data_IF_757552847541
#
_entry.id   IF_757552847541
#
_cell.length_a   1.000
_cell.length_b   1.000
_cell.length_c   1.000
_cell.angle_alpha   90.00
_cell.angle_beta   90.00
_cell.angle_gamma   90.00
#
_symmetry.space_group_name_H-M   'P 1'
#
loop_
_entity.id
_entity.type
_entity.pdbx_description
1 polymer ?
#
# COMPACT_ATOMS: atom_id res chain seq x y z
N UNK A 1 -7.83 -20.85 55.11
CA UNK A 1 -7.96 -22.00 53.91
C UNK A 1 -7.59 -21.25 52.86
N UNK A 2 -6.39 -20.68 52.66
CA UNK A 2 -5.72 -20.25 51.65
C UNK A 2 -5.99 -20.37 50.33
N UNK A 3 -6.08 -19.47 49.53
CA UNK A 3 -5.94 -19.83 47.76
C UNK A 3 -4.76 -19.38 47.91
N UNK A 4 -3.44 -20.39 47.04
CA UNK A 4 -2.28 -20.07 46.64
C UNK A 4 -2.78 -19.50 45.52
N UNK A 5 -2.28 -18.10 44.93
CA UNK A 5 -1.73 -17.51 43.93
C UNK A 5 -0.94 -18.20 43.24
N UNK A 6 -0.51 -19.24 42.17
CA UNK A 6 0.33 -19.33 41.25
C UNK A 6 0.92 -18.62 40.61
N UNK A 7 2.15 -17.89 41.10
CA UNK A 7 3.12 -17.05 40.17
C UNK A 7 3.25 -17.70 38.96
N UNK A 8 2.59 -17.70 38.11
CA UNK A 8 2.95 -17.91 36.95
C UNK A 8 3.91 -17.18 36.12
N UNK A 9 4.98 -17.64 36.70
CA UNK A 9 6.58 -16.84 36.16
C UNK A 9 6.47 -16.87 34.49
N UNK A 10 6.71 -15.14 34.04
CA UNK A 10 6.45 -14.72 32.66
C UNK A 10 7.44 -15.58 31.71
N UNK A 11 7.00 -16.71 31.15
CA UNK A 11 7.52 -17.62 29.87
C UNK A 11 9.19 -15.99 29.38
N UNK A 12 10.35 -16.85 29.71
CA UNK A 12 11.72 -15.81 28.75
C UNK A 12 11.11 -15.74 27.33
N UNK A 13 10.98 -14.63 27.10
CA UNK A 13 10.65 -14.34 25.23
C UNK A 13 11.93 -14.43 25.20
N UNK A 14 12.14 -15.71 24.32
CA UNK A 14 13.51 -15.96 23.56
C UNK A 14 13.33 -14.43 22.26
N UNK A 15 15.02 -14.27 21.97
CA UNK A 15 14.91 -13.59 20.93
C UNK A 15 14.48 -13.93 19.50
N UNK A 16 13.58 -13.11 19.07
CA UNK A 16 12.90 -13.53 17.86
C UNK A 16 11.68 -13.65 17.80
N UNK A 17 11.12 -13.86 19.56
CA UNK A 17 9.35 -13.89 19.93
C UNK A 17 8.97 -15.21 19.07
N UNK A 18 7.78 -14.54 18.46
CA UNK A 18 7.10 -15.42 17.38
C UNK A 18 7.81 -15.99 16.22
N UNK A 19 8.70 -15.52 15.60
CA UNK A 19 9.51 -15.92 14.31
C UNK A 19 10.00 -17.60 15.00
N UNK A 20 9.76 -17.86 16.21
CA UNK A 20 10.10 -19.45 16.49
C UNK A 20 9.01 -20.09 16.52
N UNK A 21 7.71 -19.57 16.44
CA UNK A 21 6.07 -20.25 16.48
C UNK A 21 6.75 -20.77 14.88
N UNK A 22 6.55 -22.29 14.68
CA UNK A 22 6.63 -23.13 13.23
C UNK A 22 5.65 -22.23 12.18
N UNK A 23 4.32 -22.26 12.37
CA UNK A 23 3.69 -21.46 11.56
C UNK A 23 3.61 -20.20 11.67
N UNK A 24 3.61 -19.29 12.37
CA UNK A 24 4.17 -17.85 11.99
C UNK A 24 4.95 -17.45 11.48
N UNK A 25 6.67 -18.28 11.50
CA UNK A 25 7.34 -18.24 11.02
C UNK A 25 7.54 -18.49 9.25
N UNK A 26 6.63 -19.65 8.91
CA UNK A 26 6.34 -20.05 7.55
C UNK A 26 5.44 -18.66 6.81
N UNK A 27 4.70 -18.54 7.24
CA UNK A 27 3.70 -17.12 7.33
C UNK A 27 4.76 -15.72 7.21
N UNK A 28 5.54 -15.13 8.02
CA UNK A 28 6.30 -14.60 7.76
C UNK A 28 7.54 -14.51 6.55
N UNK A 29 7.77 -15.36 6.27
CA UNK A 29 9.05 -16.18 5.86
C UNK A 29 8.19 -15.97 4.62
N UNK A 30 7.26 -16.84 4.03
CA UNK A 30 6.41 -16.76 2.76
C UNK A 30 6.29 -15.13 2.14
N UNK A 31 5.42 -14.29 3.15
CA UNK A 31 4.83 -13.09 2.82
C UNK A 31 6.76 -12.29 2.76
N UNK A 32 7.74 -12.62 3.29
CA UNK A 32 8.43 -11.71 3.19
C UNK A 32 8.62 -11.68 1.54
N UNK A 33 9.22 -13.07 1.61
CA UNK A 33 9.51 -13.26 0.10
C UNK A 33 8.46 -12.57 -1.21
N UNK A 34 7.49 -13.09 -1.13
CA UNK A 34 6.55 -13.10 -1.88
C UNK A 34 6.35 -10.93 -2.26
N UNK A 35 6.35 -10.46 -1.02
CA UNK A 35 6.81 -8.91 -0.69
C UNK A 35 7.82 -8.13 -1.53
N UNK A 36 8.96 -9.27 -1.26
CA UNK A 36 10.38 -8.65 -2.44
C UNK A 36 9.84 -8.67 -3.70
N UNK A 37 9.22 -10.07 -3.94
CA UNK A 37 9.22 -10.37 -5.49
C UNK A 37 8.08 -9.10 -5.87
N UNK A 38 6.65 -9.07 -5.30
CA UNK A 38 5.85 -8.04 -5.79
C UNK A 38 6.61 -6.47 -5.51
N UNK A 39 7.37 -5.93 -5.00
CA UNK A 39 8.02 -4.78 -5.08
C UNK A 39 9.36 -4.77 -6.11
N UNK A 40 10.21 -6.49 -6.53
CA UNK A 40 10.65 -6.30 -7.94
C UNK A 40 9.60 -5.92 -9.07
N UNK A 41 8.37 -6.72 -9.62
CA UNK A 41 7.30 -6.73 -10.35
C UNK A 41 7.02 -5.22 -10.46
N UNK A 42 6.60 -4.22 -9.57
CA UNK A 42 6.33 -2.79 -9.96
C UNK A 42 6.97 -2.13 -10.46
N UNK A 43 8.56 -2.29 -10.63
CA UNK A 43 9.28 -1.75 -11.25
C UNK A 43 9.64 -2.84 -12.50
N UNK A 44 9.78 -4.13 -12.42
CA UNK A 44 10.31 -4.54 -13.77
C UNK A 44 9.24 -4.77 -14.72
N UNK A 45 7.42 -4.78 -14.15
CA UNK A 45 6.47 -4.72 -15.69
C UNK A 45 6.43 -3.64 -16.13
N UNK A 46 6.69 -2.17 -15.39
CA UNK A 46 6.37 -1.33 -16.66
C UNK A 46 7.98 -1.58 -17.47
N UNK A 47 9.16 -1.78 -16.62
CA UNK A 47 10.42 -2.01 -17.50
C UNK A 47 10.25 -2.45 -19.02
N UNK A 48 9.83 -4.08 -18.50
CA UNK A 48 9.26 -4.72 -19.42
C UNK A 48 8.36 -4.03 -20.95
N UNK A 49 7.18 -3.35 -20.53
CA UNK A 49 6.48 -2.94 -21.36
C UNK A 49 7.36 -1.30 -22.27
N UNK A 50 7.91 -0.90 -21.45
CA UNK A 50 9.30 -0.05 -21.98
C UNK A 50 10.15 -0.35 -22.91
N UNK A 51 10.77 -1.41 -22.32
CA UNK A 51 12.41 -1.47 -22.90
C UNK A 51 11.51 -3.35 -24.08
N UNK A 52 11.27 -4.04 -23.62
CA UNK A 52 10.77 -5.23 -24.93
C UNK A 52 9.40 -4.33 -25.52
N UNK A 53 8.33 -3.85 -25.02
CA UNK A 53 7.24 -3.48 -26.00
C UNK A 53 6.97 -2.30 -26.84
N UNK A 54 7.98 -1.04 -26.12
CA UNK A 54 8.58 -0.02 -26.41
C UNK A 54 6.86 0.58 -26.25
N UNK A 55 6.17 0.94 -25.39
CA UNK A 55 4.65 1.12 -25.14
C UNK A 55 4.76 2.08 -24.43
N UNK A 56 3.68 2.95 -25.31
CA UNK A 56 3.46 4.27 -25.06
C UNK A 56 3.23 4.81 -23.59
N UNK A 57 2.72 5.90 -23.76
CA UNK A 57 2.94 6.72 -21.80
C UNK A 57 1.72 6.21 -21.68
N UNK A 58 0.62 5.79 -22.36
CA UNK A 58 -0.67 5.39 -21.62
C UNK A 58 -0.63 4.06 -21.38
N UNK A 59 -0.23 3.12 -22.13
CA UNK A 59 -0.13 1.91 -21.98
C UNK A 59 0.09 1.64 -20.54
N UNK A 60 1.45 2.29 -20.61
CA UNK A 60 2.45 2.22 -19.26
C UNK A 60 1.98 2.63 -17.89
N UNK A 61 0.69 3.60 -17.88
CA UNK A 61 0.37 4.11 -16.81
C UNK A 61 -1.12 3.14 -16.62
N UNK A 62 -1.71 2.78 -17.60
CA UNK A 62 -2.98 1.52 -17.76
C UNK A 62 -2.56 0.86 -16.70
N UNK A 63 -1.36 0.07 -16.97
CA UNK A 63 -0.78 -1.17 -15.91
C UNK A 63 -0.85 -1.15 -14.45
N UNK A 64 -0.55 0.40 -14.24
CA UNK A 64 -0.46 0.81 -12.92
C UNK A 64 -2.09 0.74 -12.39
N UNK A 65 -3.07 1.56 -13.45
CA UNK A 65 -4.58 1.20 -13.42
C UNK A 65 -5.09 -0.39 -13.17
N UNK A 66 -4.92 -1.14 -13.96
CA UNK A 66 -5.37 -1.92 -13.81
C UNK A 66 -5.21 -3.16 -12.73
N UNK A 67 -3.77 -2.55 -12.29
CA UNK A 67 -3.49 -3.57 -11.12
C UNK A 67 -4.21 -2.76 -9.76
N UNK A 68 -4.59 -1.40 -10.06
CA UNK A 68 -5.26 -0.92 -8.30
C UNK A 68 -6.94 -1.03 -8.51
N UNK A 69 -7.08 -1.14 -9.93
CA UNK A 69 -8.85 -0.98 -10.24
C UNK A 69 -9.72 -2.25 -9.64
N UNK A 70 -9.04 -3.38 -8.90
CA UNK A 70 -10.47 -4.38 -8.38
C UNK A 70 -10.48 -4.12 -7.07
N UNK A 71 -9.50 -2.88 -6.38
CA UNK A 71 -9.75 -2.40 -5.16
C UNK A 71 -11.32 -1.29 -5.01
N UNK A 72 -11.40 -0.79 -6.18
CA UNK A 72 -12.47 -0.22 -6.82
C UNK A 72 -13.76 -1.14 -6.67
N UNK A 73 -13.25 -2.25 -7.93
CA UNK A 73 -14.60 -2.64 -8.36
C UNK A 73 -15.31 -3.92 -7.66
N UNK A 74 -14.19 -4.76 -6.69
CA UNK A 74 -14.45 -5.94 -5.74
C UNK A 74 -13.74 -5.79 -4.43
N UNK A 75 -12.69 -4.78 -4.09
CA UNK A 75 -12.96 -4.23 -2.45
C UNK A 75 -13.81 -4.72 -1.55
N UNK A 76 -14.91 -4.13 -1.92
CA UNK A 76 -15.95 -4.18 -1.05
C UNK A 76 -16.98 -5.52 -1.05
N UNK A 77 -17.20 -6.14 -2.12
CA UNK A 77 -17.80 -7.66 -2.10
C UNK A 77 -16.83 -8.60 -1.88
N UNK A 78 -15.60 -8.31 -2.03
CA UNK A 78 -14.70 -9.27 -1.64
C UNK A 78 -14.63 -9.54 -0.32
N UNK A 79 -14.73 -8.57 0.53
CA UNK A 79 -14.57 -9.10 1.96
C UNK A 79 -15.68 -10.02 2.27
N UNK A 80 -17.21 -9.68 2.18
CA UNK A 80 -18.17 -10.54 2.08
C UNK A 80 -18.43 -12.00 1.79
N UNK A 81 -17.28 -12.28 0.43
CA UNK A 81 -17.17 -13.52 -0.17
C UNK A 81 -15.86 -14.06 0.96
N UNK A 82 -14.97 -13.71 1.24
CA UNK A 82 -13.81 -13.90 2.44
C UNK A 82 -14.10 -14.55 3.38
N UNK A 83 -15.23 -13.97 4.18
CA UNK A 83 -16.25 -14.17 5.36
C UNK A 83 -16.47 -15.77 5.08
N UNK A 84 -16.55 -15.79 3.81
CA UNK A 84 -17.46 -17.46 3.60
C UNK A 84 -16.54 -18.44 3.30
N UNK A 85 -15.73 -18.21 2.77
CA UNK A 85 -14.28 -19.02 2.11
C UNK A 85 -12.88 -19.54 2.89
N UNK A 86 -12.63 -20.62 3.10
CA UNK A 86 -11.15 -20.92 4.02
C UNK A 86 -10.22 -20.12 3.62
N UNK A 87 -9.72 -18.90 5.00
CA UNK A 87 -9.10 -18.74 4.64
C UNK A 87 -7.43 -18.77 3.93
N UNK A 88 -7.09 -19.88 4.74
CA UNK A 88 -5.75 -20.12 3.83
C UNK A 88 -6.16 -20.98 2.47
N UNK A 89 -6.99 -21.63 2.31
CA UNK A 89 -7.19 -21.92 0.61
C UNK A 89 -7.61 -20.60 -0.34
N UNK A 90 -7.94 -19.80 -0.13
CA UNK A 90 -7.58 -18.19 -1.01
C UNK A 90 -6.54 -17.79 -1.20
N UNK A 91 -6.06 -17.41 0.35
CA UNK A 91 -4.31 -17.30 0.20
C UNK A 91 -3.64 -17.94 -0.93
N UNK A 92 -3.43 -19.03 -0.57
CA UNK A 92 -2.68 -20.64 -1.44
C UNK A 92 -3.21 -19.88 -3.03
N UNK A 93 -4.79 -20.08 -3.03
CA UNK A 93 -5.00 -20.08 -4.64
C UNK A 93 -4.82 -18.38 -5.32
N UNK A 94 -4.88 -17.67 -4.43
CA UNK A 94 -4.53 -16.04 -4.92
C UNK A 94 -2.66 -16.20 -5.11
N UNK A 95 -1.99 -16.76 -4.69
CA UNK A 95 -0.55 -17.13 -5.02
C UNK A 95 -0.09 -17.97 -6.03
N UNK A 96 -1.35 -19.14 -6.07
CA UNK A 96 -0.38 -20.08 -7.00
C UNK A 96 -1.57 -19.17 -8.56
N UNK A 97 -2.35 -18.05 -8.18
CA UNK A 97 -2.99 -17.30 -9.61
C UNK A 97 -1.63 -16.46 -10.40
N UNK A 98 -1.40 -15.54 -9.03
CA UNK A 98 -0.27 -14.54 -9.46
C UNK A 98 1.12 -15.28 -9.47
N UNK A 99 1.25 -16.66 -9.26
CA UNK A 99 2.20 -17.15 -9.99
C UNK A 99 2.37 -17.21 -11.44
N UNK A 100 1.32 -17.99 -11.58
CA UNK A 100 0.97 -18.60 -12.95
C UNK A 100 0.60 -17.16 -13.99
N UNK A 101 0.28 -16.46 -13.62
CA UNK A 101 -0.04 -14.76 -14.16
C UNK A 101 1.40 -14.27 -14.43
N UNK A 102 1.68 -14.59 -13.82
CA UNK A 102 3.56 -13.20 -13.62
C UNK A 102 4.51 -14.62 -14.51
N UNK A 103 3.95 -15.90 -14.56
CA UNK A 103 5.29 -16.73 -14.88
C UNK A 103 4.72 -16.62 -16.44
N UNK A 104 3.64 -16.22 -16.86
CA UNK A 104 3.14 -16.52 -18.61
C UNK A 104 3.99 -15.25 -18.99
N UNK A 105 4.15 -13.55 -18.91
CA UNK A 105 4.69 -12.95 -19.09
C UNK A 105 6.13 -13.13 -19.45
N UNK A 106 7.34 -14.03 -18.65
CA UNK A 106 8.41 -14.08 -19.22
C UNK A 106 8.35 -14.97 -21.02
N UNK A 107 7.37 -16.59 -20.27
CA UNK A 107 7.21 -17.41 -21.90
C UNK A 107 6.77 -16.87 -22.69
N UNK A 108 5.82 -15.37 -22.77
CA UNK A 108 5.56 -14.98 -24.08
C UNK A 108 6.37 -13.99 -24.77
N UNK A 109 6.80 -13.34 -23.89
CA UNK A 109 8.33 -12.80 -23.97
C UNK A 109 9.52 -13.56 -24.92
N UNK A 110 9.85 -14.83 -24.04
CA UNK A 110 11.08 -15.63 -25.32
C UNK A 110 9.92 -16.53 -26.65
N UNK A 111 8.72 -16.52 -26.09
CA UNK A 111 8.19 -16.72 -27.92
C UNK A 111 7.80 -15.58 -28.64
N UNK A 112 7.93 -14.11 -28.17
CA UNK A 112 7.78 -13.06 -28.87
C UNK A 112 6.73 -12.91 -29.14
N UNK A 113 5.43 -13.62 -28.31
CA UNK A 113 4.03 -13.60 -28.02
C UNK A 113 3.71 -12.24 -26.99
N UNK A 114 4.75 -11.69 -26.60
CA UNK A 114 4.39 -10.40 -25.83
C UNK A 114 3.62 -9.67 -26.52
N UNK A 115 2.43 -9.48 -25.34
CA UNK A 115 1.37 -7.98 -25.63
C UNK A 115 1.46 -7.31 -24.83
N UNK A 116 0.79 -5.89 -25.01
CA UNK A 116 0.46 -5.26 -23.72
C UNK A 116 -0.77 -5.19 -23.09
N UNK A 117 -1.97 -5.96 -24.11
CA UNK A 117 -3.04 -6.28 -23.78
C UNK A 117 -2.75 -7.45 -22.36
N UNK A 118 -1.55 -8.37 -22.78
CA UNK A 118 -1.40 -9.32 -21.84
C UNK A 118 -1.05 -8.82 -20.80
N UNK A 119 -0.20 -7.86 -20.20
CA UNK A 119 0.38 -7.37 -19.55
C UNK A 119 -1.09 -6.95 -18.58
N UNK A 120 -1.71 -5.91 -19.33
CA UNK A 120 -2.66 -5.32 -18.66
C UNK A 120 -3.36 -6.36 -18.04
N UNK A 121 -4.22 -7.67 -18.59
CA UNK A 121 -5.01 -8.58 -18.06
C UNK A 121 -4.38 -9.11 -17.12
N UNK A 122 -2.55 -9.54 -16.64
CA UNK A 122 -2.10 -10.22 -15.86
C UNK A 122 -1.85 -9.15 -14.82
N UNK A 123 -1.81 -7.71 -15.08
CA UNK A 123 -1.83 -6.75 -13.87
C UNK A 123 -3.33 -6.98 -13.69
N UNK A 124 -4.27 -6.70 -14.31
CA UNK A 124 -5.73 -6.53 -13.59
C UNK A 124 -6.10 -7.68 -12.60
N UNK A 125 -5.76 -9.45 -13.32
CA UNK A 125 -5.92 -10.41 -12.42
C UNK A 125 -5.39 -10.53 -11.36
N UNK A 126 -4.10 -10.28 -11.08
CA UNK A 126 -3.21 -10.49 -9.88
C UNK A 126 -3.59 -9.23 -8.92
N UNK A 127 -4.53 -8.15 -9.33
CA UNK A 127 -5.29 -7.35 -8.60
C UNK A 127 -5.76 -7.79 -7.95
N UNK A 128 -6.98 -8.03 -8.98
CA UNK A 128 -7.75 -9.44 -7.77
C UNK A 128 -7.44 -10.57 -6.89
N UNK A 129 -6.29 -11.18 -7.64
CA UNK A 129 -5.65 -12.13 -6.52
C UNK A 129 -5.26 -11.37 -4.95
N UNK A 130 -4.81 -10.01 -5.33
CA UNK A 130 -3.93 -9.24 -3.87
C UNK A 130 -5.00 -8.78 -3.16
N UNK A 131 -6.21 -8.45 -3.26
CA UNK A 131 -7.74 -7.90 -2.98
C UNK A 131 -8.28 -9.38 -2.03
N UNK A 132 -8.05 -10.44 -2.34
CA UNK A 132 -8.50 -11.95 -1.71
C UNK A 132 -7.44 -11.93 -0.71
N UNK A 133 -5.99 -12.13 -1.68
CA UNK A 133 -5.20 -12.20 -0.65
C UNK A 133 -5.63 -11.24 0.65
N UNK A 134 -4.82 -10.15 0.62
CA UNK A 134 -5.25 -9.36 1.57
C UNK A 134 -6.15 -9.09 2.50
N UNK A 135 -7.55 -9.11 2.02
CA UNK A 135 -8.69 -9.83 2.93
C UNK A 135 -8.51 -11.20 3.87
N UNK A 136 -7.68 -12.04 3.32
CA UNK A 136 -8.04 -12.94 3.52
C UNK A 136 -6.66 -13.21 5.07
N UNK A 137 -5.49 -12.47 4.87
CA UNK A 137 -4.78 -12.59 5.80
C UNK A 137 -5.28 -11.59 6.86
N UNK A 138 -6.10 -10.71 6.56
CA UNK A 138 -6.30 -10.24 7.88
C UNK A 138 -7.37 -11.09 8.83
N UNK A 139 -7.72 -11.84 8.02
CA UNK A 139 -8.63 -13.26 9.16
C UNK A 139 -8.03 -14.06 9.36
N UNK A 140 -7.05 -14.27 8.49
CA UNK A 140 -5.92 -15.63 9.07
C UNK A 140 -4.99 -15.53 10.10
N UNK A 141 -4.40 -14.33 9.94
CA UNK A 141 -3.45 -13.86 11.28
C UNK A 141 -4.08 -14.32 12.96
N UNK A 142 -4.98 -14.02 13.03
CA UNK A 142 -5.62 -13.70 14.60
C UNK A 142 -5.80 -16.01 14.84
N UNK A 143 -5.70 -16.19 13.89
CA UNK A 143 -5.66 -17.96 13.63
C UNK A 143 -4.96 -18.62 14.08
N UNK A 144 -3.32 -17.82 13.29
CA UNK A 144 -2.43 -18.60 13.70
C UNK A 144 -1.91 -18.00 14.98
N UNK A 145 -1.97 -16.82 15.53
CA UNK A 145 -1.17 -16.22 16.72
C UNK A 145 -2.60 -15.77 17.64
N UNK A 146 -1.74 -15.88 18.98
CA UNK A 146 -2.85 -15.55 20.08
C UNK A 146 -3.02 -14.20 20.07
N UNK A 147 -4.04 -13.67 20.84
CA UNK A 147 -4.52 -12.43 20.82
C UNK A 147 -3.54 -11.31 21.79
N UNK A 148 -2.70 -11.69 22.45
CA UNK A 148 -1.66 -11.06 23.36
C UNK A 148 -0.40 -10.90 22.35
N UNK A 149 -0.12 -11.74 21.61
CA UNK A 149 0.75 -11.62 20.72
C UNK A 149 0.81 -11.35 19.10
N UNK A 150 -0.97 -10.46 18.87
CA UNK A 150 -1.36 -9.74 17.63
C UNK A 150 -0.46 -8.89 17.29
N UNK A 151 -0.24 -7.64 18.23
CA UNK A 151 0.81 -6.61 18.24
C UNK A 151 2.20 -7.13 17.76
N UNK A 152 2.87 -8.05 18.13
CA UNK A 152 4.34 -8.24 17.97
C UNK A 152 3.69 -8.85 16.28
N UNK A 153 2.84 -10.08 15.98
CA UNK A 153 2.63 -10.67 14.63
C UNK A 153 2.87 -8.78 13.74
N UNK A 154 2.12 -8.47 13.93
CA UNK A 154 1.58 -7.48 12.98
C UNK A 154 3.31 -6.34 12.95
N UNK A 155 3.59 -6.18 13.80
CA UNK A 155 4.67 -5.18 13.74
C UNK A 155 5.87 -5.99 12.63
N UNK A 156 6.07 -7.34 13.11
CA UNK A 156 7.20 -7.89 12.59
C UNK A 156 6.91 -8.06 11.05
N UNK A 157 5.42 -8.12 10.23
CA UNK A 157 5.02 -8.05 8.77
C UNK A 157 4.95 -7.19 8.16
N UNK A 158 4.85 -5.57 9.14
CA UNK A 158 5.27 -4.61 8.72
C UNK A 158 6.06 -4.13 8.64
N UNK A 159 7.39 -4.53 9.81
CA UNK A 159 8.65 -4.32 9.13
C UNK A 159 9.25 -4.89 7.75
N UNK A 160 8.96 -6.19 7.85
CA UNK A 160 9.52 -6.87 6.95
C UNK A 160 8.66 -6.21 5.52
N UNK A 161 7.81 -6.31 5.80
CA UNK A 161 6.94 -5.57 4.23
C UNK A 161 7.96 -4.23 3.97
N UNK A 162 8.47 -3.54 4.79
CA UNK A 162 9.07 -2.03 4.25
C UNK A 162 10.36 -2.43 3.60
N UNK A 163 11.00 -3.78 4.66
CA UNK A 163 12.17 -3.91 4.11
C UNK A 163 12.33 -4.60 2.68
N UNK A 164 10.95 -5.67 2.57
CA UNK A 164 10.87 -6.11 1.16
C UNK A 164 10.70 -5.20 -0.28
N UNK A 165 9.34 -3.72 0.26
CA UNK A 165 9.60 -3.01 -0.45
C UNK A 165 11.04 -2.02 -1.08
N UNK A 166 11.53 -1.93 -0.30
CA UNK A 166 12.47 -0.85 -0.63
C UNK A 166 14.04 -2.05 -1.39
N UNK A 167 14.08 -3.45 -0.98
CA UNK A 167 14.99 -3.95 -1.45
C UNK A 167 14.32 -4.80 -2.82
N UNK A 168 13.46 -5.29 -2.92
CA UNK A 168 12.79 -5.78 -4.26
C UNK A 168 12.95 -4.57 -5.10
N UNK A 169 12.73 -3.46 -4.69
CA UNK A 169 12.46 -2.47 -5.71
C UNK A 169 13.96 -1.91 -6.19
N UNK A 170 15.11 -2.06 -5.25
CA UNK A 170 16.16 -1.77 -5.39
C UNK A 170 17.02 -3.06 -6.74
N UNK A 171 16.72 -4.40 -6.62
CA UNK A 171 16.83 -5.54 -6.89
C UNK A 171 16.39 -5.54 -8.33
N UNK A 172 15.04 -4.94 -8.33
CA UNK A 172 14.38 -5.35 -10.19
C UNK A 172 15.41 -4.69 -10.91
N UNK A 173 16.30 -3.43 -11.32
CA UNK A 173 16.92 -2.82 -11.84
C UNK A 173 18.07 -3.92 -12.15
N UNK A 174 19.02 -4.03 -11.08
CA UNK A 174 19.64 -5.25 -10.90
C UNK A 174 19.96 -6.04 -11.58
N UNK A 175 18.55 -6.95 -11.74
CA UNK A 175 18.20 -8.20 -11.97
C UNK A 175 17.44 -8.01 -13.17
N UNK A 176 17.34 -7.35 -13.87
CA UNK A 176 17.22 -6.31 -15.36
C UNK A 176 18.59 -6.24 -15.71
N UNK A 177 19.19 -5.93 -15.55
CA UNK A 177 20.35 -5.63 -15.73
C UNK A 177 21.33 -7.10 -15.47
N UNK A 178 21.22 -8.00 -15.32
CA UNK A 178 22.14 -9.37 -14.81
C UNK A 178 21.71 -10.30 -15.84
N UNK A 179 20.07 -10.55 -15.78
CA UNK A 179 19.22 -12.17 -16.02
C UNK A 179 18.40 -11.08 -17.31
N UNK A 180 18.39 -10.10 -17.94
CA UNK A 180 17.12 -9.62 -18.55
C UNK A 180 16.10 -9.15 -17.79
N UNK A 181 15.27 -8.20 -18.15
CA UNK A 181 14.13 -7.74 -17.85
C UNK A 181 12.94 -8.42 -18.26
N UNK A 182 12.34 -9.45 -18.88
CA UNK A 182 11.64 -10.64 -18.66
C UNK A 182 11.90 -11.91 -17.83
N UNK A 183 13.29 -11.91 -17.73
CA UNK A 183 13.51 -12.99 -16.52
C UNK A 183 13.53 -12.78 -15.04
N UNK A 184 13.80 -10.82 -15.27
CA UNK A 184 13.67 -11.00 -13.86
C UNK A 184 12.08 -10.87 -13.30
N UNK A 185 10.83 -10.72 -14.36
CA UNK A 185 9.42 -10.86 -13.81
C UNK A 185 9.53 -12.49 -13.00
N UNK A 186 10.16 -13.60 -13.46
CA UNK A 186 10.69 -14.82 -12.71
C UNK A 186 10.28 -14.81 -11.17
N UNK A 187 11.28 -14.20 -11.02
CA UNK A 187 11.99 -14.11 -9.41
C UNK A 187 10.24 -13.79 -8.51
N UNK A 188 9.55 -12.86 -8.98
CA UNK A 188 8.32 -12.73 -8.57
C UNK A 188 7.31 -13.66 -8.76
N UNK A 189 7.32 -14.56 -9.67
CA UNK A 189 6.43 -15.30 -9.97
C UNK A 189 7.01 -16.31 -9.01
N UNK A 190 8.49 -17.03 -8.76
CA UNK A 190 8.68 -18.01 -8.10
C UNK A 190 8.90 -17.44 -6.46
N UNK A 191 8.46 -16.06 -6.21
CA UNK A 191 8.46 -15.96 -4.51
C UNK A 191 7.02 -16.27 -4.32
N UNK A 192 5.73 -16.26 -5.39
CA UNK A 192 4.35 -16.49 -4.95
C UNK A 192 4.25 -18.05 -4.74
N UNK A 193 4.87 -18.69 -5.31
CA UNK A 193 5.38 -20.02 -5.25
C UNK A 193 5.85 -20.57 -4.29
N UNK A 194 7.31 -20.00 -3.94
CA UNK A 194 7.71 -20.37 -2.22
C UNK A 194 6.29 -19.69 -1.16
N UNK A 195 5.60 -18.74 -1.22
CA UNK A 195 4.89 -18.25 -0.46
C UNK A 195 3.75 -19.66 -0.21
N UNK A 196 2.82 -19.89 -1.47
CA UNK A 196 2.05 -20.87 -1.22
C UNK A 196 2.84 -22.06 -0.77
N UNK A 197 4.05 -22.65 -1.51
CA UNK A 197 4.39 -23.86 -0.55
C UNK A 197 4.65 -23.47 1.39
N UNK A 198 5.17 -22.38 1.25
CA UNK A 198 4.86 -22.12 2.79
C UNK A 198 3.81 -22.37 3.85
N UNK A 199 2.67 -21.77 2.79
CA UNK A 199 0.94 -21.28 3.38
C UNK A 199 0.75 -23.21 3.63
N UNK A 200 0.71 -24.01 2.65
CA UNK A 200 0.95 -25.24 2.22
C UNK A 200 1.44 -26.07 3.46
N UNK A 201 2.34 -25.34 4.07
CA UNK A 201 3.64 -26.88 5.06
C UNK A 201 2.65 -26.18 6.69
N UNK A 202 1.83 -25.16 6.61
CA UNK A 202 1.11 -24.36 7.94
C UNK A 202 0.41 -25.87 8.09
N UNK A 203 0.61 -26.23 9.35
CA UNK A 203 -0.41 -27.47 9.85
C UNK A 203 -1.16 -26.40 11.33
N UNK A 204 -2.33 -25.96 10.65
CA UNK A 204 -3.37 -25.63 11.59
C UNK A 204 -4.73 -26.19 11.32
N UNK A 205 -4.78 -26.65 12.08
CA UNK A 205 -6.56 -27.33 11.73
C UNK A 205 -7.11 -25.95 11.60
N UNK A 206 -7.76 -25.46 10.88
CA UNK A 206 -8.60 -24.23 11.18
C UNK A 206 -10.23 -24.68 11.87
N UNK A 207 -10.67 -24.15 12.77
CA UNK A 207 -11.72 -24.49 13.72
C UNK A 207 -13.11 -23.71 12.21
N UNK A 208 -13.55 -25.28 11.64
CA UNK A 208 -14.83 -24.97 10.96
C UNK A 208 -15.34 -23.86 11.70
N UNK A 209 -15.28 -22.59 10.94
CA UNK A 209 -16.12 -21.69 11.42
C UNK A 209 -17.47 -22.17 11.45
N UNK A 210 -18.13 -22.68 12.30
CA UNK A 210 -19.51 -22.29 12.91
C UNK A 210 -19.54 -20.72 12.98
N UNK A 211 -20.35 -20.61 11.68
CA UNK A 211 -20.93 -19.21 11.21
C UNK A 211 -21.73 -18.76 12.26
N UNK A 212 -21.42 -18.73 13.20
CA UNK A 212 -21.67 -17.73 14.32
C UNK A 212 -21.33 -16.21 14.38
N UNK A 213 -21.67 -15.29 13.13
CA UNK A 213 -21.46 -14.57 12.89
C UNK A 213 -23.03 -13.96 12.49
N UNK A 214 -23.67 -13.37 13.91
CA UNK A 214 -25.12 -12.84 13.28
C UNK A 214 -25.39 -12.12 11.98
N UNK A 215 -26.03 -12.55 11.09
CA UNK A 215 -26.39 -11.99 9.80
C UNK A 215 -26.24 -10.57 10.61
N UNK A 216 -25.29 -10.06 9.46
CA UNK A 216 -25.76 -8.05 9.48
C UNK A 216 -27.16 -8.34 8.96
N UNK A 217 -27.56 -7.34 9.36
CA UNK A 217 -29.04 -6.99 8.57
C UNK A 217 -28.88 -6.17 7.29
N UNK A 218 -28.02 -5.33 7.89
CA UNK A 218 -27.78 -4.32 6.28
C UNK A 218 -27.12 -4.45 5.53
N UNK A 219 -27.23 -4.20 4.39
CA UNK A 219 -26.24 -4.54 2.66
C UNK A 219 -25.48 -3.70 3.18
N UNK A 220 -24.58 -4.19 2.22
CA UNK A 220 -23.06 -3.75 2.11
C UNK A 220 -22.96 -2.27 1.76
N UNK A 221 -23.89 -1.92 0.69
CA UNK A 221 -24.55 -0.56 0.30
C UNK A 221 -24.70 0.13 1.08
N UNK A 222 -25.18 0.01 2.34
CA UNK A 222 -26.26 0.48 3.11
C UNK A 222 -25.02 1.31 4.28
N UNK A 223 -24.12 0.44 4.64
CA UNK A 223 -22.79 0.50 5.87
C UNK A 223 -22.31 1.58 4.81
N UNK A 224 -21.93 1.06 3.82
CA UNK A 224 -20.64 2.53 2.86
C UNK A 224 -21.82 4.05 2.80
N UNK A 225 -23.20 4.14 2.31
CA UNK A 225 -23.59 5.26 2.49
C UNK A 225 -23.69 5.64 3.88
N UNK A 226 -23.72 4.89 4.95
CA UNK A 226 -24.47 5.37 6.39
C UNK A 226 -22.52 5.63 6.83
N UNK A 227 -21.35 5.19 6.35
CA UNK A 227 -20.21 5.66 6.67
C UNK A 227 -19.79 6.78 5.67
N UNK A 228 -19.99 6.94 4.75
CA UNK A 228 -20.08 8.00 3.63
C UNK A 228 -21.10 9.42 4.70
N UNK A 229 -22.26 9.09 4.47
CA UNK A 229 -23.18 10.07 5.32
C UNK A 229 -22.35 10.72 6.67
N UNK A 230 -22.39 9.80 7.15
CA UNK A 230 -21.24 10.31 8.35
C UNK A 230 -20.05 11.39 8.48
N UNK A 231 -19.17 10.68 7.34
CA UNK A 231 -18.12 11.66 7.04
C UNK A 231 -18.31 13.17 6.12
N UNK A 232 -20.08 12.80 5.38
CA UNK A 232 -20.16 14.02 5.09
C UNK A 232 -20.75 14.81 5.73
N UNK A 233 -21.25 14.76 7.04
CA UNK A 233 -21.74 15.59 8.00
C UNK A 233 -20.80 16.45 8.79
N UNK A 234 -19.79 15.76 9.15
CA UNK A 234 -18.14 16.56 10.15
C UNK A 234 -17.30 17.11 8.66
N UNK A 235 -17.63 18.41 9.15
CA UNK A 235 -16.82 19.71 8.10
C UNK A 235 -15.43 18.56 8.18
N UNK A 236 -14.39 18.16 9.36
CA UNK A 236 -12.97 17.63 9.98
C UNK A 236 -13.19 16.15 8.72
N UNK A 237 -14.08 15.33 9.33
CA UNK A 237 -13.77 14.02 8.74
C UNK A 237 -14.07 14.57 7.21
N UNK A 238 -14.58 15.22 6.76
CA UNK A 238 -14.51 15.65 5.58
C UNK A 238 -13.58 16.12 4.36
N UNK A 239 -12.52 16.68 5.45
CA UNK A 239 -12.17 17.50 5.07
C UNK A 239 -10.73 16.71 5.05
N UNK A 240 -10.52 15.39 6.11
CA UNK A 240 -9.70 14.86 6.46
C UNK A 240 -9.91 13.18 5.37
N UNK A 241 -11.14 13.50 4.69
CA UNK A 241 -11.24 12.26 3.69
C UNK A 241 -10.65 12.59 2.18
N UNK A 242 -11.23 13.83 1.98
CA UNK A 242 -11.13 14.59 0.35
C UNK A 242 -9.38 14.81 0.40
N UNK A 243 -8.85 14.99 1.37
CA UNK A 243 -7.41 15.57 1.09
C UNK A 243 -6.18 14.13 0.70
N UNK A 244 -6.52 13.30 1.44
CA UNK A 244 -6.06 12.22 1.09
C UNK A 244 -6.31 11.46 -0.38
N UNK A 245 -7.67 11.48 -0.68
CA UNK A 245 -8.38 10.87 -1.58
C UNK A 245 -7.36 11.98 -3.02
N UNK A 246 -7.32 13.34 -2.94
CA UNK A 246 -6.99 13.83 -4.08
C UNK A 246 -4.89 13.77 -4.00
N UNK A 247 -5.02 13.94 -3.19
CA UNK A 247 -3.04 12.94 -2.70
C UNK A 247 -2.41 12.36 -3.25
N UNK A 248 -3.63 10.69 -2.85
CA UNK A 248 -3.28 9.42 -3.77
C UNK A 248 -3.65 9.40 -5.16
N UNK A 249 -4.71 10.63 -5.70
CA UNK A 249 -4.66 10.20 -6.61
C UNK A 249 -3.84 10.96 -7.56
N UNK A 250 -2.97 12.12 -7.36
CA UNK A 250 -2.24 12.96 -7.61
C UNK A 250 -0.88 11.53 -7.15
N UNK A 251 -0.60 11.32 -6.25
CA UNK A 251 0.36 10.22 -5.84
C UNK A 251 0.62 8.99 -7.14
N UNK A 252 -0.52 8.38 -7.35
CA UNK A 252 -0.95 7.03 -8.47
C UNK A 252 -0.31 7.61 -9.64
N UNK A 253 -0.87 8.75 -9.91
CA UNK A 253 -0.19 9.03 -11.13
C UNK A 253 1.12 9.52 -11.16
N UNK A 254 1.93 9.69 -10.46
CA UNK A 254 3.29 9.79 -10.70
C UNK A 254 4.15 8.47 -10.25
N UNK A 255 3.41 7.53 -9.59
CA UNK A 255 4.01 6.52 -9.57
C UNK A 255 3.89 5.56 -10.91
N UNK A 256 2.58 5.70 -11.56
CA UNK A 256 2.23 4.62 -12.98
C UNK A 256 3.07 5.47 -14.42
N UNK A 257 3.65 6.72 -14.05
CA UNK A 257 5.21 7.50 -14.82
C UNK A 257 6.00 7.36 -14.37
N UNK A 258 6.80 7.38 -12.98
CA UNK A 258 8.25 7.39 -12.49
C UNK A 258 8.97 6.80 -13.55
N UNK A 259 8.36 5.41 -13.63
CA UNK A 259 9.51 4.61 -14.19
C UNK A 259 9.43 5.19 -15.54
N UNK A 260 8.93 5.03 -16.22
CA UNK A 260 8.52 6.37 -17.60
C UNK A 260 9.48 6.86 -17.94
N UNK A 261 9.40 8.42 -16.80
CA UNK A 261 10.24 9.19 -16.82
C UNK A 261 11.60 9.39 -16.51
N UNK A 262 12.10 8.17 -15.71
CA UNK A 262 13.28 7.96 -15.71
C UNK A 262 14.02 7.35 -16.82
N UNK A 263 13.45 6.46 -17.28
CA UNK A 263 13.67 5.49 -18.56
C UNK A 263 13.97 6.30 -19.57
N UNK A 264 12.99 7.39 -20.05
CA UNK A 264 12.74 7.85 -21.02
C UNK A 264 13.39 9.36 -21.55
N UNK A 265 12.91 10.02 -20.07
CA UNK A 265 13.26 11.41 -20.31
C UNK A 265 14.18 11.84 -19.38
N UNK A 266 14.86 11.12 -18.38
CA UNK A 266 16.10 11.94 -17.64
C UNK A 266 17.28 10.65 -17.97
N UNK A 267 16.68 9.56 -19.24
CA UNK A 267 17.69 9.01 -19.64
C UNK A 267 18.68 7.78 -18.91
N UNK A 268 18.10 7.37 -17.62
CA UNK A 268 18.68 6.65 -16.64
C UNK A 268 18.81 5.05 -17.01
N UNK A 269 19.67 4.42 -16.57
CA UNK A 269 19.98 3.38 -16.98
C UNK A 269 19.03 2.32 -16.16
N UNK A 270 18.53 0.78 -16.28
CA UNK A 270 17.64 0.46 -15.91
C UNK A 270 18.34 -0.02 -14.36
N UNK A 271 19.19 -0.55 -14.18
CA UNK A 271 19.35 -0.96 -13.00
C UNK A 271 19.55 0.19 -12.08
N UNK A 272 20.15 1.38 -12.71
CA UNK A 272 20.18 2.69 -11.35
C UNK A 272 18.41 3.53 -11.30
N UNK A 273 17.38 3.02 -12.23
CA UNK A 273 16.56 3.28 -11.80
C UNK A 273 15.60 2.88 -10.69
N UNK A 274 16.00 1.20 -10.61
CA UNK A 274 15.77 0.79 -8.88
C UNK A 274 16.15 1.09 -8.09
N UNK A 275 17.57 1.55 -7.99
CA UNK A 275 17.99 1.83 -7.13
C UNK A 275 17.15 3.11 -6.27
N UNK A 276 17.35 4.60 -7.40
CA UNK A 276 16.81 5.50 -7.31
C UNK A 276 15.26 5.77 -6.62
N UNK A 277 14.66 4.11 -7.14
CA UNK A 277 12.42 4.25 -6.59
C UNK A 277 12.81 3.58 -5.40
N UNK A 278 14.03 2.69 -5.04
CA UNK A 278 14.32 1.87 -3.47
C UNK A 278 14.65 2.99 -2.80
N UNK A 279 15.50 3.67 -3.20
CA UNK A 279 16.65 5.22 -2.14
C UNK A 279 15.26 6.06 -1.44
N UNK A 280 14.20 6.43 -2.84
CA UNK A 280 12.75 6.77 -2.69
C UNK A 280 11.93 6.54 -1.39
N UNK A 281 12.07 5.19 -1.75
CA UNK A 281 10.93 4.54 -0.82
C UNK A 281 11.54 4.30 0.48
N UNK A 282 12.99 4.21 1.03
CA UNK A 282 13.44 4.60 2.66
C UNK A 282 13.09 5.64 3.02
N UNK A 283 12.56 7.00 2.30
CA UNK A 283 12.20 7.84 3.13
C UNK A 283 10.59 7.70 3.77
N UNK A 284 9.82 6.76 3.26
CA UNK A 284 8.83 5.96 4.27
C UNK A 284 9.29 5.50 5.43
N UNK A 285 10.04 4.66 5.57
CA UNK A 285 10.57 4.17 6.72
C UNK A 285 10.91 5.34 7.83
N UNK A 286 12.09 6.35 7.58
CA UNK A 286 12.30 7.59 8.08
C UNK A 286 11.25 8.25 8.56
N UNK A 287 9.78 8.16 8.07
CA UNK A 287 8.51 8.91 8.05
C UNK A 287 8.03 8.12 9.45
N UNK A 288 7.73 6.88 9.30
CA UNK A 288 7.38 6.02 10.07
C UNK A 288 8.21 6.13 11.75
N UNK A 289 9.86 6.37 11.40
CA UNK A 289 10.46 6.63 12.58
C UNK A 289 10.10 7.94 13.54
N UNK A 290 10.13 8.73 12.51
CA UNK A 290 9.73 10.59 13.21
C UNK A 290 8.77 11.01 13.39
N UNK A 291 7.48 10.17 12.73
CA UNK A 291 6.31 10.63 12.66
C UNK A 291 5.53 11.14 14.43
N UNK A 292 6.05 9.69 15.44
CA UNK A 292 5.39 10.22 16.66
C UNK A 292 6.49 11.32 17.38
N UNK A 293 7.44 11.42 17.16
CA UNK A 293 8.35 12.25 17.91
C UNK A 293 7.62 13.57 17.29
N UNK A 294 7.83 13.68 15.93
CA UNK A 294 7.04 14.85 15.33
C UNK A 294 5.86 15.53 15.98
N UNK A 295 4.85 14.78 15.98
CA UNK A 295 3.42 14.50 16.20
C UNK A 295 3.42 14.68 17.51
N UNK A 296 4.38 14.52 18.65
CA UNK A 296 4.39 15.33 20.44
C UNK A 296 4.94 16.37 20.65
N UNK A 297 6.21 16.66 19.70
CA UNK A 297 6.90 17.89 19.93
C UNK A 297 5.71 19.12 19.36
N UNK A 298 5.27 19.02 17.69
CA UNK A 298 4.59 19.81 17.41
C UNK A 298 3.02 20.01 18.01
N UNK A 299 2.18 19.15 17.77
CA UNK A 299 0.94 18.26 17.92
C UNK A 299 0.63 17.79 16.39
N UNK A 300 -0.71 17.19 16.08
CA UNK A 300 -0.95 16.43 15.71
C UNK A 300 -1.55 16.95 13.94
N UNK A 301 -2.32 18.19 14.06
CA UNK A 301 -2.83 19.29 13.44
C UNK A 301 -1.80 19.54 13.02
N UNK A 302 -0.71 20.54 13.56
CA UNK A 302 0.31 21.05 12.65
C UNK A 302 1.74 19.99 12.18
N UNK A 303 1.39 18.75 12.71
CA UNK A 303 2.49 17.61 11.60
C UNK A 303 1.36 16.81 10.74
N UNK A 304 0.35 17.65 10.25
CA UNK A 304 -0.75 17.18 9.09
C UNK A 304 -0.41 17.87 8.07
N UNK A 305 -0.29 19.39 8.32
CA UNK A 305 0.44 21.10 8.11
C UNK A 305 1.66 20.86 7.37
N UNK A 306 2.04 20.16 8.05
CA UNK A 306 4.00 20.05 7.91
C UNK A 306 4.21 18.91 6.98
N UNK A 307 3.68 17.61 6.95
CA UNK A 307 3.60 16.65 6.16
C UNK A 307 2.91 17.00 4.94
N UNK A 308 1.61 17.49 4.87
CA UNK A 308 1.50 17.85 3.56
C UNK A 308 2.36 19.05 2.61
N UNK A 309 2.60 20.02 3.24
CA UNK A 309 3.52 21.14 2.80
C UNK A 309 5.39 20.71 2.40
N UNK A 310 5.45 19.77 3.30
CA UNK A 310 6.54 19.06 2.93
C UNK A 310 7.05 18.31 1.72
N UNK A 311 5.35 17.33 1.64
CA UNK A 311 5.73 16.65 0.66
C UNK A 311 4.84 17.20 -0.57
N UNK A 312 4.48 18.25 -0.62
CA UNK A 312 4.39 19.04 -1.41
C UNK A 312 5.58 19.91 -2.86
N UNK A 313 6.19 20.54 -1.43
CA UNK A 313 7.47 21.32 -2.07
C UNK A 313 8.43 19.89 -2.71
N UNK A 314 8.57 18.57 -1.55
CA UNK A 314 9.67 17.82 -1.85
C UNK A 314 9.00 17.26 -3.37
N UNK A 315 8.07 16.95 -3.74
CA UNK A 315 6.87 16.55 -4.91
C UNK A 315 7.61 17.06 -6.04
N UNK A 316 8.31 18.91 -6.14
CA UNK A 316 8.34 19.70 -7.49
C UNK A 316 9.90 19.55 -7.39
N UNK A 317 10.51 18.60 -7.03
CA UNK A 317 11.87 18.01 -7.28
C UNK A 317 11.96 16.92 -8.41
N UNK A 318 10.67 16.44 -8.40
CA UNK A 318 10.45 14.85 -9.31
C UNK A 318 10.94 15.48 -10.43
N UNK A 319 10.08 16.53 -11.31
CA UNK A 319 10.02 16.70 -12.66
C UNK A 319 11.78 17.09 -13.24
N UNK A 320 12.49 17.99 -11.97
CA UNK A 320 13.81 18.50 -11.69
C UNK A 320 14.80 17.22 -12.67
N UNK A 321 14.66 15.98 -11.99
CA UNK A 321 15.32 14.85 -12.31
C UNK A 321 15.75 15.01 -13.55
N UNK A 322 17.27 14.48 -14.05
CA UNK A 322 17.89 14.81 -14.93
C UNK A 322 19.10 13.75 -14.89
N UNK A 323 19.70 12.88 -15.93
CA UNK A 323 21.08 12.26 -16.00
C UNK A 323 22.14 12.76 -14.49
N UNK A 324 22.96 12.36 -14.48
CA UNK A 324 23.77 12.46 -13.61
C UNK A 324 23.86 12.91 -12.17
N UNK A 325 24.31 13.94 -11.57
CA UNK A 325 23.78 14.56 -9.93
C UNK A 325 22.57 14.96 -10.15
N UNK A 326 21.73 15.75 -10.71
CA UNK A 326 20.25 15.56 -10.72
C UNK A 326 19.71 14.61 -10.61
N UNK A 327 20.39 13.60 -10.84
CA UNK A 327 18.94 12.32 -10.08
C UNK A 327 18.83 12.38 -9.05
N UNK A 328 19.84 12.98 -7.81
CA UNK A 328 19.77 13.37 -6.38
C UNK A 328 18.15 14.21 -6.06
N UNK A 329 17.53 14.89 -7.30
CA UNK A 329 16.42 15.73 -7.13
C UNK A 329 15.24 14.23 -6.86
N UNK A 330 15.83 13.28 -7.82
CA UNK A 330 14.40 12.34 -7.88
C UNK A 330 14.31 11.65 -6.18
N UNK A 331 15.20 11.47 -5.52
CA UNK A 331 16.02 10.64 -4.61
C UNK A 331 15.65 11.28 -3.26
N UNK A 332 15.84 12.92 -3.11
CA UNK A 332 15.02 13.60 -2.41
C UNK A 332 13.93 14.13 -2.47
N UNK A 333 13.05 14.31 -3.55
CA UNK A 333 12.08 14.69 -3.98
C UNK A 333 10.94 13.58 -3.83
N UNK A 334 11.38 12.24 -4.01
CA UNK A 334 10.55 11.12 -3.51
C UNK A 334 10.49 10.65 -2.29
N UNK A 335 12.01 10.77 -1.68
CA UNK A 335 12.37 10.94 -0.06
C UNK A 335 11.41 11.19 0.72
N UNK A 336 11.00 12.78 0.96
CA UNK A 336 10.89 13.61 1.28
C UNK A 336 9.31 13.67 1.38
N UNK A 337 8.57 13.14 -0.14
CA UNK A 337 7.58 13.09 -0.37
C UNK A 337 6.69 11.16 0.48
N UNK A 338 7.24 10.55 -0.08
CA UNK A 338 7.16 9.46 1.26
C UNK A 338 7.16 9.26 2.30
N UNK A 339 8.02 9.99 2.97
CA UNK A 339 8.48 10.18 4.54
C UNK A 339 7.43 11.07 5.07
N UNK A 340 6.68 12.22 4.50
CA UNK A 340 5.49 13.09 4.71
C UNK A 340 3.94 12.03 4.78
N UNK A 341 4.35 11.53 3.37
CA UNK A 341 3.03 10.78 3.37
C UNK A 341 2.71 9.96 4.12
N UNK A 342 3.67 8.71 4.74
CA UNK A 342 3.64 7.93 5.59
C UNK A 342 3.33 8.56 7.21
N UNK A 343 4.34 9.93 7.36
CA UNK A 343 3.97 10.61 8.53
C UNK A 343 2.57 11.18 8.99
N UNK A 344 2.03 11.26 8.06
CA UNK A 344 0.83 11.87 7.61
C UNK A 344 0.23 11.21 8.13
N UNK A 345 -0.12 9.34 7.41
CA UNK A 345 -1.16 8.66 7.79
C UNK A 345 -1.22 7.97 8.91
N UNK A 346 0.24 7.96 9.68
CA UNK A 346 -0.10 7.57 10.93
C UNK A 346 -1.18 8.33 11.76
N UNK A 347 -0.54 9.81 11.68
CA UNK A 347 -1.33 10.66 12.56
C UNK A 347 -3.48 10.75 11.92
N UNK A 348 -3.04 10.22 11.14
CA UNK A 348 -4.78 10.53 10.63
C UNK A 348 -5.14 9.16 10.76
N UNK A 349 -4.44 7.73 11.08
CA UNK A 349 -5.63 6.22 11.47
C UNK A 349 -5.39 6.50 13.23
N UNK A 350 -4.65 7.15 13.72
CA UNK A 350 -4.79 7.33 14.82
C UNK A 350 -6.08 8.50 15.50
N UNK A 351 -5.90 8.94 14.62
CA UNK A 351 -6.98 10.53 15.03
C UNK A 351 -8.43 9.92 14.87
N UNK A 352 -8.82 9.36 13.82
CA UNK A 352 -9.61 8.52 13.12
C UNK A 352 -10.10 7.35 13.96
N UNK A 353 -9.49 6.30 14.62
CA UNK A 353 -9.76 5.52 15.67
C UNK A 353 -10.03 6.31 17.28
N UNK A 354 -9.78 7.63 18.01
CA UNK A 354 -9.72 7.91 18.56
C UNK A 354 -11.29 9.10 18.35
N UNK A 355 -11.38 9.18 17.18
CA UNK A 355 -12.67 10.42 17.26
C UNK A 355 -13.99 9.81 16.82
N UNK A 356 -13.53 8.52 15.94
CA UNK A 356 -14.88 7.96 15.50
C UNK A 356 -15.83 7.60 16.59
N UNK A 357 -16.83 7.13 16.89
CA UNK A 357 -17.31 6.20 17.60
C UNK A 357 -17.31 4.58 17.34
N UNK A 358 -16.68 4.44 17.99
CA UNK A 358 -16.70 2.17 18.08
C UNK A 358 -17.90 2.17 17.12
N UNK A 359 -19.04 2.21 17.27
CA UNK A 359 -19.87 1.45 16.23
C UNK A 359 -19.72 1.81 14.50
N UNK A 360 -19.16 3.20 14.64
CA UNK A 360 -19.06 3.70 13.20
C UNK A 360 -17.58 3.39 12.64
N UNK A 361 -16.68 2.95 13.45
CA UNK A 361 -15.45 2.84 13.32
C UNK A 361 -15.02 1.76 11.85
N UNK A 362 -15.40 1.06 11.86
CA UNK A 362 -15.43 0.12 10.80
C UNK A 362 -16.37 0.57 9.69
N UNK A 363 -17.18 1.30 9.55
CA UNK A 363 -17.98 1.46 8.68
C UNK A 363 -17.22 2.83 7.89
N UNK A 364 -16.63 3.69 8.53
CA UNK A 364 -15.92 5.51 8.14
C UNK A 364 -14.51 4.63 7.48
N UNK A 365 -13.98 3.76 8.34
CA UNK A 365 -12.57 3.01 7.75
C UNK A 365 -13.31 2.39 6.71
N UNK A 366 -14.08 1.65 5.94
CA UNK A 366 -14.10 1.26 5.22
C UNK A 366 -14.57 2.07 4.01
N UNK A 367 -15.63 3.33 4.14
CA UNK A 367 -16.04 4.03 3.27
C UNK A 367 -14.85 4.68 2.87
N UNK A 368 -13.51 5.19 3.70
CA UNK A 368 -12.66 6.30 3.64
C UNK A 368 -11.59 4.86 2.91
N UNK A 369 -11.10 4.04 3.17
CA UNK A 369 -10.52 3.25 2.34
C UNK A 369 -10.80 3.27 0.85
N UNK A 370 -12.10 2.78 0.21
CA UNK A 370 -12.71 2.95 -0.74
C UNK A 370 -12.10 4.13 -1.24
N UNK A 371 -12.96 5.34 -0.76
CA UNK A 371 -12.36 7.30 -1.76
C UNK A 371 -11.06 6.67 -2.02
N UNK A 372 -10.06 6.31 -0.85
CA UNK A 372 -8.19 6.49 -1.22
C UNK A 372 -8.15 5.80 -1.82
N UNK A 373 -8.19 4.46 -2.24
CA UNK A 373 -7.42 3.45 -3.19
C UNK A 373 -8.23 3.24 -4.59
N UNK A 374 -9.32 3.76 -4.35
CA UNK A 374 -10.10 4.04 -5.47
C UNK A 374 -10.11 5.38 -6.52
N UNK A 375 -9.23 6.31 -5.79
CA UNK A 375 -8.52 7.61 -6.55
C UNK A 375 -7.36 7.49 -7.19
N UNK A 376 -6.35 6.37 -7.02
CA UNK A 376 -5.29 5.62 -7.27
C UNK A 376 -5.22 5.53 -8.78
N UNK A 377 -6.30 4.57 -9.56
CA UNK A 377 -5.96 4.08 -10.83
C UNK A 377 -6.70 5.40 -11.67
N UNK A 378 -7.56 6.39 -11.16
CA UNK A 378 -8.12 7.37 -11.95
C UNK A 378 -6.69 8.43 -11.79
N UNK A 379 -5.86 8.51 -10.85
CA UNK A 379 -4.65 9.26 -11.24
C UNK A 379 -3.38 8.75 -12.09
N UNK A 380 -3.59 7.40 -12.02
CA UNK A 380 -2.52 6.43 -12.95
C UNK A 380 -2.98 6.85 -14.74
N UNK A 381 -4.88 6.99 -14.59
CA UNK A 381 -4.80 6.94 -16.36
C UNK A 381 -5.08 8.83 -16.49
N UNK A 382 -4.88 9.52 -15.67
CA UNK A 382 -5.08 10.79 -15.70
C UNK A 382 -3.43 11.08 -16.45
N UNK A 383 -2.46 10.28 -15.54
CA UNK A 383 -1.36 10.89 -16.10
C UNK A 383 -0.95 10.51 -17.13
N UNK A 384 -1.63 8.62 -17.75
CA UNK A 384 -1.00 7.94 -18.85
C UNK A 384 -1.94 9.43 -19.85
N UNK A 385 -2.95 9.98 -19.72
CA UNK A 385 -3.38 10.96 -21.16
C UNK A 385 -2.76 12.12 -20.76
N UNK A 386 -2.65 12.68 -19.82
CA UNK A 386 -1.83 14.20 -19.96
C UNK A 386 -0.19 13.72 -20.54
N UNK A 387 0.45 12.69 -20.24
CA UNK A 387 1.95 12.07 -20.98
C UNK A 387 1.64 11.75 -22.10
N UNK A 388 0.43 11.47 -22.92
CA UNK A 388 0.61 11.57 -24.33
C UNK A 388 0.15 12.89 -24.90
N UNK A 389 -0.53 13.71 -24.31
CA UNK A 389 -1.14 14.89 -25.06
C UNK A 389 0.01 15.75 -24.63
N UNK A 390 0.91 16.16 -23.55
CA UNK A 390 2.03 16.90 -23.13
C UNK A 390 3.06 16.13 -23.14
N UNK A 391 3.74 15.36 -22.89
CA UNK A 391 4.68 14.91 -22.56
C UNK A 391 4.98 14.52 -20.91
N UNK A 392 5.60 13.59 -20.68
CA UNK A 392 5.71 12.90 -19.52
C UNK A 392 6.33 13.99 -18.00
N UNK A 393 6.87 14.56 -18.54
CA UNK A 393 7.98 15.43 -17.69
C UNK A 393 6.74 16.52 -17.22
N UNK A 394 5.71 17.27 -18.82
CA UNK A 394 4.79 18.23 -17.84
C UNK A 394 3.71 17.38 -16.84
N UNK A 395 3.27 16.27 -17.44
CA UNK A 395 1.99 15.54 -16.94
C UNK A 395 2.79 15.02 -15.32
N UNK A 396 4.28 15.13 -15.17
CA UNK A 396 4.61 15.04 -13.72
C UNK A 396 4.73 16.53 -13.01
N UNK A 397 4.77 17.79 -13.84
CA UNK A 397 4.50 18.78 -13.33
C UNK A 397 3.23 18.99 -13.01
N UNK A 398 2.33 18.65 -13.43
CA UNK A 398 0.46 18.86 -13.10
C UNK A 398 0.71 17.93 -12.13
N UNK A 399 1.10 16.63 -11.84
CA UNK A 399 0.49 15.80 -11.34
C UNK A 399 0.91 16.45 -9.83
N UNK A 400 2.48 16.72 -9.52
CA UNK A 400 3.19 17.34 -8.26
C UNK A 400 2.40 18.73 -7.87
N UNK A 401 2.02 19.19 -8.90
CA UNK A 401 1.07 20.53 -8.72
C UNK A 401 -0.11 20.38 -7.92
N UNK A 402 -0.89 19.45 -8.70
CA UNK A 402 -2.13 18.92 -7.99
C UNK A 402 -1.74 18.74 -6.66
N UNK A 403 -0.75 17.77 -6.37
CA UNK A 403 -0.75 17.27 -5.28
C UNK A 403 0.05 18.07 -3.95
N UNK A 404 0.69 19.01 -4.64
CA UNK A 404 1.08 20.33 -3.74
C UNK A 404 -0.53 20.78 -3.35
N UNK A 405 -1.01 21.88 -4.40
CA UNK A 405 -2.48 22.41 -3.62
C UNK A 405 -3.49 21.15 -3.37
N UNK A 406 -3.67 19.93 -3.11
CA UNK A 406 -4.21 19.30 -1.91
C UNK A 406 -3.80 19.39 -0.99
N UNK A 407 -2.74 20.05 -0.58
CA UNK A 407 -2.42 20.47 0.84
C UNK A 407 -3.62 21.87 1.47
N UNK A 408 -3.46 22.44 0.58
CA UNK A 408 -4.62 23.89 0.84
C UNK A 408 -5.88 23.20 1.14
N UNK A 409 -6.55 21.67 1.16
CA UNK A 409 -7.65 21.67 1.56
C UNK A 409 -7.08 21.22 3.14
N UNK A 410 -6.52 21.18 3.96
CA UNK A 410 -6.02 21.01 5.27
C UNK A 410 -6.30 22.75 5.64
N UNK A 411 -6.24 23.77 5.19
CA UNK A 411 -6.18 25.03 5.38
C UNK A 411 -7.75 25.27 6.03
N UNK A 412 -8.40 24.29 7.18
CA UNK A 412 -9.59 24.47 7.71
C UNK A 412 -9.28 24.80 8.96
N UNK A 413 -10.14 26.06 9.00
CA UNK A 413 -10.04 26.98 10.56
C UNK A 413 -10.17 25.80 11.75
N UNK A 414 -10.20 24.78 11.61
CA UNK A 414 -9.89 23.86 13.06
C UNK A 414 -8.33 23.32 12.93
N UNK A 415 -7.93 23.04 11.94
CA UNK A 415 -6.36 22.87 11.73
C UNK A 415 -5.70 23.61 12.20
N UNK A 416 -5.67 24.69 11.28
CA UNK A 416 -5.23 25.93 11.49
C UNK A 416 -5.17 26.25 12.51
N UNK A 417 -5.61 26.51 13.29
CA UNK A 417 -6.04 27.21 14.99
C UNK A 417 -5.36 26.01 16.20
N UNK A 418 -5.45 24.98 15.89
CA UNK A 418 -5.10 23.91 16.64
C UNK A 418 -3.71 23.71 16.83
N UNK A 419 -3.31 23.12 17.93
CA UNK A 419 -2.12 22.80 17.98
C UNK A 419 -2.30 20.89 17.51
N UNK A 420 -3.56 20.47 18.29
CA UNK A 420 -3.89 19.00 18.39
C UNK A 420 -5.28 18.76 17.61
N UNK A 421 -5.36 17.76 16.96
CA UNK A 421 -6.48 17.71 16.56
C UNK A 421 -7.34 17.19 17.57
N UNK A 422 -8.77 17.58 17.53
CA UNK A 422 -9.81 17.19 18.44
C UNK A 422 -10.24 15.83 18.63
N UNK A 423 -10.18 15.14 20.24
CA UNK A 423 -10.36 14.21 20.51
C UNK A 423 -11.95 13.19 20.18
N UNK A 424 -12.98 13.93 20.38
CA UNK A 424 -14.47 14.13 19.77
C UNK A 424 -14.85 14.93 18.93
N UNK A 425 -16.57 14.58 18.60
CA UNK A 425 -17.14 15.18 17.21
C UNK A 425 -17.62 16.39 18.46
N UNK A 426 -18.24 17.43 18.08
CA UNK A 426 -19.00 18.86 18.53
C UNK A 426 -19.98 18.37 19.12
N UNK A 427 -20.09 18.06 20.29
CA UNK A 427 -21.29 17.61 21.15
C UNK A 427 -21.71 16.27 21.84
N UNK A 428 -20.10 15.57 21.31
CA UNK A 428 -20.42 13.99 22.22
C UNK A 428 -19.98 14.48 23.84
N UNK A 429 -20.86 13.81 24.48
CA UNK A 429 -20.87 13.92 26.24
C UNK A 429 -19.00 13.52 26.35
N UNK A 430 -18.61 14.40 27.22
CA UNK A 430 -16.95 14.07 27.70
C UNK A 430 -16.72 12.09 28.98
N UNK A 431 -16.08 12.32 27.92
CA UNK A 431 -15.88 10.39 28.33
C UNK A 431 -15.31 10.85 29.68
N UNK A 432 -15.42 10.36 30.86
CA UNK A 432 -14.87 10.49 31.85
C UNK A 432 -13.54 10.07 32.11
N UNK A 433 -12.46 10.37 32.63
CA UNK A 433 -11.12 10.34 32.48
C UNK A 433 -11.02 8.07 33.23
#
# INVERSE_FOLDING_TARGET
MGLATEDVKPARRRIGGLLWQRNFGLLWFGESISGVGSAMASVAVPLLAIAVLKAGPFAVSALTAAAYLPWLLIGLPAGAWVDRLPPRSLLIAADLASALLYGSLPVAAWLHLLTVAQILIVELLTGVATVFFTLAYTVYLPVLVAADDLLEGNAKLSASSGVASISGRGLAGLAARAVGVATSVLFNAGSFLVSAICLLAIRVREPHAELTRTPRSTTLRADIAEGLAFIWRDSLLRVLCIWPAVSNMAYGGVLAISVLFLVRVARIGTAEVGVLVAAGDAGGVLGALVARRIATAIGTARTLLLSAGAAGLAGLLIPLTDGGWRAAFFVVGSGVLTSAIVGGSIVLVSFRQTYTPANMLGRTTASQRFVTFGSAPLGALLAGALSTAFGVRQALWVLVVIFALSGTILLNPIILRNRDLPKAPPGAPASDP
#
